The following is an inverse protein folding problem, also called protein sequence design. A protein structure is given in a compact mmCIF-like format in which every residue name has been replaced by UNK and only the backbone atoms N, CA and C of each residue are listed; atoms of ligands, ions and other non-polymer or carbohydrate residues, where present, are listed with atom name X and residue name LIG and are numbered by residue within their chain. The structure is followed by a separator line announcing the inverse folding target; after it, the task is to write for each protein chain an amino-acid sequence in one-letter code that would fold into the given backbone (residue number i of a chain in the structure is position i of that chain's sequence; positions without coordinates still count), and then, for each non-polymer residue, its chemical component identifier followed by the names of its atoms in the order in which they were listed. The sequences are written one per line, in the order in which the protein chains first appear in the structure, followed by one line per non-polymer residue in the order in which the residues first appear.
data_IF_638729093423
#
_entry.id   IF_638729093423
#
_cell.length_a   1.000
_cell.length_b   1.000
_cell.length_c   1.000
_cell.angle_alpha   90.00
_cell.angle_beta   90.00
_cell.angle_gamma   90.00
#
_symmetry.space_group_name_H-M   'P 1'
#
loop_
_entity.id
_entity.type
_entity.pdbx_description
1 polymer ?
#
# COMPACT_ATOMS: atom_id res chain seq x y z
N UNK A 1 -12.96 -18.41 7.54
CA UNK A 1 -13.74 -18.36 6.42
C UNK A 1 -15.37 -18.75 7.35
N UNK A 2 -15.57 -18.99 8.57
CA UNK A 2 -17.22 -19.35 9.11
C UNK A 2 -17.91 -18.43 9.11
N UNK A 3 -17.04 -17.04 9.76
CA UNK A 3 -17.62 -15.61 9.98
C UNK A 3 -18.12 -15.38 8.60
N UNK A 4 -17.51 -15.48 7.44
CA UNK A 4 -17.98 -14.98 5.80
C UNK A 4 -19.15 -16.08 5.57
N UNK A 5 -19.35 -17.32 5.39
CA UNK A 5 -20.39 -18.26 5.44
C UNK A 5 -21.38 -18.06 6.37
N UNK A 6 -21.45 -18.00 7.50
CA UNK A 6 -22.32 -17.54 8.31
C UNK A 6 -23.32 -15.95 8.38
N UNK A 7 -22.18 -14.98 7.21
CA UNK A 7 -22.34 -13.71 7.36
C UNK A 7 -22.21 -12.76 8.34
N UNK A 8 -21.55 -13.10 9.43
CA UNK A 8 -21.06 -12.75 10.83
C UNK A 8 -19.92 -12.07 10.60
N UNK A 9 -19.32 -12.00 9.55
CA UNK A 9 -17.54 -11.18 9.26
C UNK A 9 -17.62 -9.22 9.40
N UNK A 10 -16.99 -8.68 9.98
CA UNK A 10 -17.45 -7.29 9.99
C UNK A 10 -17.34 -6.35 8.54
N UNK A 11 -16.72 -7.40 7.22
CA UNK A 11 -16.77 -7.06 6.31
C UNK A 11 -18.75 -6.30 5.93
N UNK A 12 -18.59 -5.49 5.09
CA UNK A 12 -19.73 -4.87 4.58
C UNK A 12 -20.46 -6.01 3.60
N UNK A 13 -21.84 -6.01 3.87
CA UNK A 13 -22.34 -6.78 3.17
C UNK A 13 -22.66 -5.99 1.63
N UNK A 14 -23.31 -6.66 0.51
CA UNK A 14 -23.10 -5.84 -0.84
C UNK A 14 -24.16 -4.57 -0.65
N UNK A 15 -23.82 -3.47 -1.24
CA UNK A 15 -24.22 -2.04 -0.76
C UNK A 15 -24.28 -1.54 -1.81
N UNK A 16 -25.17 -1.40 -3.25
CA UNK A 16 -24.66 -0.56 -4.35
C UNK A 16 -24.65 1.22 -3.77
N UNK A 17 -24.24 2.08 -4.57
CA UNK A 17 -24.10 2.96 -4.64
C UNK A 17 -25.51 3.60 -4.90
N UNK A 18 -25.76 4.57 -4.04
CA UNK A 18 -26.60 5.11 -4.57
C UNK A 18 -27.03 6.77 -5.40
N UNK A 19 -26.04 7.08 -5.78
CA UNK A 19 -25.63 8.11 -6.72
C UNK A 19 -23.99 7.86 -7.38
N UNK A 20 -24.12 8.14 -8.87
CA UNK A 20 -23.01 8.64 -9.43
C UNK A 20 -21.40 9.55 -8.71
N UNK A 21 -20.39 8.95 -7.78
CA UNK A 21 -19.53 9.97 -7.99
C UNK A 21 -18.55 10.08 -8.32
N UNK A 22 -17.69 10.99 -8.28
CA UNK A 22 -16.32 10.84 -8.84
C UNK A 22 -15.67 11.65 -8.18
N UNK A 23 -14.52 10.59 -7.47
CA UNK A 23 -13.37 10.88 -6.22
C UNK A 23 -12.31 12.34 -6.89
N UNK A 24 -12.20 12.42 -8.04
CA UNK A 24 -11.11 13.22 -8.68
C UNK A 24 -10.86 13.67 -9.68
N UNK A 25 -10.13 14.71 -10.12
CA UNK A 25 -10.33 15.09 -11.50
C UNK A 25 -9.30 14.00 -12.19
N UNK A 26 -9.43 13.63 -13.45
CA UNK A 26 -8.87 12.46 -14.14
C UNK A 26 -7.23 12.91 -14.53
N UNK A 27 -7.67 14.17 -14.47
CA UNK A 27 -6.02 14.71 -14.74
C UNK A 27 -4.97 14.56 -14.19
N UNK A 28 -5.39 14.67 -12.89
CA UNK A 28 -4.82 15.04 -11.36
C UNK A 28 -4.52 13.28 -11.03
N UNK A 29 -5.21 12.57 -11.38
CA UNK A 29 -5.09 11.05 -11.17
C UNK A 29 -3.86 10.53 -11.88
N UNK A 30 -3.90 11.41 -13.64
CA UNK A 30 -2.77 10.87 -14.54
C UNK A 30 -1.60 11.25 -14.17
N UNK A 31 -1.54 12.55 -13.09
CA UNK A 31 -0.38 12.95 -12.38
C UNK A 31 0.47 12.41 -11.49
N UNK A 32 -0.28 11.25 -10.96
CA UNK A 32 0.19 10.58 -10.24
C UNK A 32 1.36 9.20 -10.70
N UNK A 33 1.34 9.75 -11.97
CA UNK A 33 2.41 8.46 -12.95
C UNK A 33 4.03 9.51 -12.80
N UNK A 34 3.86 10.52 -12.09
CA UNK A 34 5.11 11.55 -12.13
C UNK A 34 6.03 11.09 -11.12
N UNK A 35 7.11 10.95 -11.16
CA UNK A 35 8.49 10.87 -10.39
C UNK A 35 8.15 11.28 -8.82
N UNK A 36 8.66 10.54 -7.88
CA UNK A 36 8.44 10.78 -6.39
C UNK A 36 6.82 11.43 -6.21
N UNK A 37 5.99 10.73 -6.89
CA UNK A 37 4.71 10.41 -6.01
C UNK A 37 4.31 9.66 -5.07
N UNK A 38 4.29 10.01 -3.77
CA UNK A 38 3.94 9.17 -2.16
C UNK A 38 2.91 7.85 -2.76
N UNK A 39 3.26 7.07 -2.13
CA UNK A 39 2.53 6.05 -2.23
C UNK A 39 1.43 6.12 -1.26
N UNK A 40 0.03 6.21 -2.02
CA UNK A 40 -0.92 6.30 -0.84
C UNK A 40 -1.79 4.97 -0.96
N UNK A 41 -2.22 5.17 0.61
CA UNK A 41 -2.87 4.30 1.05
C UNK A 41 -4.11 4.22 2.03
N UNK A 42 -4.49 5.37 1.77
CA UNK A 42 -5.45 6.03 2.97
C UNK A 42 -6.86 5.76 2.38
N UNK A 43 -7.88 6.36 2.69
CA UNK A 43 -9.26 6.23 2.14
C UNK A 43 -9.85 7.14 1.09
N UNK A 44 -9.03 8.03 0.50
CA UNK A 44 -9.41 8.63 -0.38
C UNK A 44 -9.36 8.28 -1.93
N UNK A 45 -9.51 7.23 -2.58
CA UNK A 45 -9.20 6.35 -3.42
C UNK A 45 -8.30 6.56 -4.69
N UNK A 46 -7.04 7.46 -3.90
CA UNK A 46 -6.07 7.36 -5.15
C UNK A 46 -5.17 6.61 -5.35
N UNK A 47 -5.01 6.19 -6.68
CA UNK A 47 -4.52 4.82 -7.23
C UNK A 47 -3.05 5.32 -7.30
N UNK A 48 -2.41 3.78 -7.07
CA UNK A 48 -0.73 3.57 -7.05
C UNK A 48 0.00 2.95 -8.70
N UNK A 49 -0.40 4.16 -9.67
CA UNK A 49 0.09 4.11 -11.14
C UNK A 49 1.19 4.46 -11.29
N UNK A 50 2.29 4.87 -10.63
CA UNK A 50 3.53 4.88 -11.37
C UNK A 50 4.36 3.64 -12.29
N UNK A 51 5.41 3.98 -13.43
CA UNK A 51 5.49 3.04 -13.87
C UNK A 51 6.76 3.62 -14.76
N UNK A 52 7.26 4.50 -13.93
CA UNK A 52 8.40 5.03 -14.89
C UNK A 52 8.09 6.39 -15.87
N UNK A 53 9.18 7.28 -15.74
CA UNK A 53 8.85 8.15 -16.44
C UNK A 53 8.65 8.16 -17.68
N UNK A 54 9.93 6.61 -18.03
CA UNK A 54 9.51 6.79 -19.68
C UNK A 54 8.33 5.91 -20.45
N UNK A 55 7.85 5.51 -19.67
CA UNK A 55 6.31 4.94 -20.06
C UNK A 55 5.58 6.15 -20.75
N UNK A 56 5.43 7.24 -20.19
CA UNK A 56 4.92 8.62 -20.58
C UNK A 56 5.06 8.90 -21.99
N UNK A 57 6.33 8.66 -22.08
CA UNK A 57 6.92 9.20 -23.51
C UNK A 57 6.80 8.27 -24.22
N UNK A 58 6.83 6.74 -24.18
CA UNK A 58 6.56 5.82 -25.08
C UNK A 58 5.13 5.18 -24.68
N UNK A 59 4.15 5.74 -24.55
CA UNK A 59 2.73 5.38 -24.81
C UNK A 59 2.11 6.44 -25.82
N UNK A 60 3.08 7.67 -26.03
CA UNK A 60 2.73 8.99 -27.00
C UNK A 60 3.46 8.25 -28.16
N UNK A 61 4.12 7.30 -28.34
CA UNK A 61 5.41 6.85 -29.40
C UNK A 61 4.04 6.00 -29.56
N UNK A 62 3.09 5.17 -29.07
CA UNK A 62 2.63 3.89 -29.09
C UNK A 62 1.36 4.12 -30.34
N UNK A 63 0.79 5.59 -29.41
CA UNK A 63 -0.23 6.19 -30.61
C UNK A 63 0.17 6.78 -31.61
N UNK A 64 1.68 7.08 -32.27
CA UNK A 64 1.52 7.85 -32.80
C UNK A 64 2.56 7.07 -33.79
N UNK A 65 2.97 5.67 -33.60
CA UNK A 65 3.58 4.04 -34.17
C UNK A 65 2.42 3.65 -35.35
N UNK A 66 3.44 3.26 -36.89
CA UNK A 66 2.59 3.72 -37.85
C UNK A 66 2.77 1.77 -38.13
N UNK A 67 3.86 1.12 -37.19
CA UNK A 67 3.70 0.02 -37.63
C UNK A 67 3.10 -1.27 -36.80
N UNK A 68 2.00 -0.61 -35.87
CA UNK A 68 1.40 -1.17 -34.97
C UNK A 68 -0.25 -0.36 -35.86
N UNK A 69 -1.22 -1.73 -36.48
CA UNK A 69 -2.17 -1.26 -36.87
C UNK A 69 -2.90 -0.78 -35.42
N UNK A 70 -4.12 -0.07 -35.79
CA UNK A 70 -5.11 0.78 -35.10
C UNK A 70 -6.24 -0.33 -34.99
N UNK A 71 -6.52 -1.41 -35.35
CA UNK A 71 -7.45 -2.42 -34.73
C UNK A 71 -6.81 -2.94 -33.51
N UNK A 72 -5.72 -3.41 -33.73
CA UNK A 72 -4.81 -3.64 -31.82
C UNK A 72 -4.81 -2.03 -31.09
N UNK A 73 -4.46 -0.89 -31.54
CA UNK A 73 -4.40 -0.19 -30.61
C UNK A 73 -5.69 0.15 -30.15
N UNK A 74 -6.86 0.55 -30.81
CA UNK A 74 -7.75 0.83 -30.02
C UNK A 74 -8.05 0.66 -28.93
N UNK A 75 -8.39 -1.00 -29.14
CA UNK A 75 -9.03 -1.94 -27.92
C UNK A 75 -8.16 -1.62 -27.12
N UNK A 76 -7.27 -1.39 -27.09
CA UNK A 76 -6.29 -1.84 -25.57
C UNK A 76 -6.03 0.18 -25.34
N UNK A 77 -5.99 0.95 -25.72
CA UNK A 77 -6.02 1.91 -25.30
C UNK A 77 -7.55 2.78 -24.48
N UNK A 78 -8.30 2.11 -25.39
CA UNK A 78 -10.05 1.67 -24.61
C UNK A 78 -10.17 1.52 -23.09
N UNK A 79 -9.08 0.20 -23.37
CA UNK A 79 -9.15 -0.85 -21.82
C UNK A 79 -8.33 0.28 -20.95
N UNK A 80 -6.77 0.83 -21.49
CA UNK A 80 -6.46 1.71 -20.57
C UNK A 80 -7.24 3.27 -19.82
N UNK A 81 -7.88 3.55 -20.78
CA UNK A 81 -9.04 4.49 -20.56
C UNK A 81 -10.29 4.30 -19.72
N UNK A 82 -10.45 2.93 -19.85
CA UNK A 82 -11.59 2.25 -18.83
C UNK A 82 -10.78 1.99 -17.76
N UNK A 83 -9.81 1.90 -17.31
CA UNK A 83 -9.28 1.47 -16.34
C UNK A 83 -8.71 2.38 -15.37
N UNK A 84 -8.04 3.54 -15.89
CA UNK A 84 -7.98 4.79 -15.41
C UNK A 84 -9.98 5.69 -14.91
N UNK A 85 -10.55 5.51 -15.81
CA UNK A 85 -12.24 6.10 -15.44
C UNK A 85 -12.58 5.22 -14.20
N UNK A 86 -12.14 3.70 -14.22
CA UNK A 86 -12.37 3.01 -13.03
C UNK A 86 -11.98 3.05 -11.86
N UNK A 87 -10.64 3.86 -11.29
CA UNK A 87 -10.02 4.81 -10.51
C UNK A 87 -10.60 5.48 -9.91
N UNK A 88 -11.53 6.66 -11.05
CA UNK A 88 -11.78 7.97 -10.30
C UNK A 88 -13.34 7.75 -10.23
N UNK A 89 -14.09 6.79 -10.39
CA UNK A 89 -15.83 6.56 -10.59
C UNK A 89 -16.17 5.72 -9.35
N UNK A 90 -16.88 5.82 -8.56
CA UNK A 90 -16.87 5.04 -7.63
C UNK A 90 -17.94 3.62 -7.81
N UNK A 91 -18.69 3.54 -9.09
CA UNK A 91 -19.87 2.64 -9.28
C UNK A 91 -18.70 2.19 -9.90
N UNK A 92 -17.37 1.68 -10.72
CA UNK A 92 -16.82 1.48 -11.33
C UNK A 92 -15.78 0.46 -10.53
N UNK A 93 -15.12 1.50 -9.32
CA UNK A 93 -14.59 1.05 -8.32
C UNK A 93 -15.05 0.17 -7.68
N UNK A 94 -16.19 -0.14 -7.08
CA UNK A 94 -17.07 -0.68 -6.77
C UNK A 94 -17.10 -2.35 -7.12
N UNK A 95 -16.97 -1.87 -8.64
CA UNK A 95 -17.78 -2.97 -9.36
C UNK A 95 -15.81 -4.07 -9.34
N UNK A 96 -15.29 -3.15 -9.38
CA UNK A 96 -13.47 -3.81 -9.34
C UNK A 96 -12.96 -4.31 -8.05
N UNK A 97 -13.76 -4.15 -6.92
CA UNK A 97 -13.65 -4.59 -5.07
C UNK A 97 -14.94 -6.11 -5.03
N UNK A 98 -15.51 -6.27 -5.98
CA UNK A 98 -16.16 -7.06 -5.79
C UNK A 98 -17.80 -7.15 -5.18
N UNK A 99 -17.73 -5.90 -5.59
CA UNK A 99 -19.07 -5.44 -5.48
C UNK A 99 -19.19 -4.71 -3.61
N UNK A 100 -18.31 -4.36 -3.62
CA UNK A 100 -17.72 -3.94 -2.10
C UNK A 100 -17.04 -2.59 -2.06
N UNK A 101 -17.00 -1.47 -0.98
CA UNK A 101 -15.93 -0.65 -0.73
C UNK A 101 -14.80 -1.13 0.05
N UNK A 102 -13.43 -0.54 -0.15
CA UNK A 102 -12.73 -0.87 0.13
C UNK A 102 -12.88 0.42 1.61
N UNK A 103 -12.52 0.01 2.36
CA UNK A 103 -12.05 0.64 4.04
C UNK A 103 -10.67 1.90 3.74
N UNK A 104 -9.67 0.62 2.91
CA UNK A 104 -8.67 1.48 2.80
C UNK A 104 -7.64 1.05 1.62
N UNK A 105 -6.66 0.92 0.91
CA UNK A 105 -5.80 0.80 -0.35
C UNK A 105 -7.01 0.92 -1.68
N UNK A 106 -7.51 1.86 -1.74
CA UNK A 106 -8.34 1.83 -3.01
C UNK A 106 -7.24 1.90 -4.02
N UNK A 107 -8.05 1.52 -5.29
CA UNK A 107 -7.25 1.41 -6.72
C UNK A 107 -6.81 0.41 -6.33
N UNK A 108 -6.94 -1.39 -5.86
CA UNK A 108 -5.82 -2.03 -6.13
C UNK A 108 -5.64 -2.94 -7.23
N UNK A 109 -6.63 -2.59 -8.14
CA UNK A 109 -6.22 -3.01 -9.85
C UNK A 109 -5.35 -2.54 -10.17
N UNK A 110 -4.38 -1.33 -9.55
CA UNK A 110 -4.00 -0.44 -10.40
C UNK A 110 -2.94 -1.49 -10.94
N UNK A 111 -2.28 -2.61 -10.39
CA UNK A 111 -1.04 -3.03 -11.14
C UNK A 111 -1.58 -3.30 -12.42
N UNK A 112 -2.75 -4.21 -13.22
CA UNK A 112 -3.59 -4.52 -14.18
C UNK A 112 -3.19 -2.98 -15.44
N UNK A 113 -3.56 -2.22 -14.29
CA UNK A 113 -3.40 -1.05 -15.07
C UNK A 113 -1.98 -0.71 -15.70
N UNK A 114 -0.96 -0.73 -14.78
CA UNK A 114 0.57 -0.62 -15.19
C UNK A 114 1.11 -1.44 -15.85
N UNK A 115 0.75 -3.05 -15.88
CA UNK A 115 1.04 -3.90 -16.63
C UNK A 115 0.83 -3.38 -17.89
N UNK A 116 -0.24 -3.66 -18.14
CA UNK A 116 -1.28 -3.09 -19.83
C UNK A 116 -0.15 -1.59 -20.41
N UNK A 117 0.08 -0.99 -19.22
CA UNK A 117 0.84 -0.05 -19.77
C UNK A 117 2.45 -0.90 -20.42
N UNK A 118 2.91 -1.02 -19.55
CA UNK A 118 4.30 -2.04 -19.36
C UNK A 118 3.93 -2.31 -21.17
N UNK A 119 3.11 -3.20 -21.04
CA UNK A 119 2.83 -4.40 -22.32
C UNK A 119 2.96 -3.23 -23.67
N UNK A 120 2.28 -2.09 -23.55
CA UNK A 120 1.97 -1.24 -24.75
C UNK A 120 3.59 -0.02 -25.01
N UNK A 121 4.33 -0.02 -23.82
CA UNK A 121 6.14 0.32 -23.66
C UNK A 121 6.45 -0.28 -24.32
N UNK A 122 6.43 -1.84 -24.35
CA UNK A 122 7.26 -2.73 -24.39
C UNK A 122 7.18 -3.24 -26.32
N UNK A 123 5.61 -2.92 -26.46
CA UNK A 123 5.25 -3.10 -27.88
C UNK A 123 5.50 -1.97 -29.01
N UNK A 124 5.52 -1.04 -28.23
CA UNK A 124 6.70 0.41 -29.01
C UNK A 124 7.83 0.04 -28.67
N UNK A 125 8.40 -0.11 -28.58
CA UNK A 125 9.90 -0.79 -28.11
C UNK A 125 10.42 -1.44 -28.75
N UNK A 126 9.70 -2.66 -29.66
CA UNK A 126 9.79 -3.44 -30.55
C UNK A 126 9.62 -3.17 -31.39
N UNK A 127 8.96 -1.86 -31.78
CA UNK A 127 9.03 -1.61 -33.13
C UNK A 127 8.66 0.46 -33.13
N UNK A 128 9.93 0.59 -32.36
CA UNK A 128 10.44 1.98 -32.22
C UNK A 128 10.94 2.15 -33.77
N UNK A 129 11.44 1.33 -34.80
CA UNK A 129 12.25 1.77 -36.24
C UNK A 129 10.54 2.33 -37.40
N UNK A 130 9.71 1.92 -36.45
CA UNK A 130 8.12 2.69 -37.32
C UNK A 130 8.05 4.16 -37.13
N UNK A 131 8.10 4.52 -36.14
CA UNK A 131 8.05 5.90 -35.48
C UNK A 131 8.98 6.57 -36.38
N UNK A 132 8.96 8.10 -36.28
CA UNK A 132 10.16 8.64 -37.16
C UNK A 132 10.79 9.61 -35.96
N UNK A 133 11.44 10.32 -36.63
CA UNK A 133 12.31 11.06 -35.57
C UNK A 133 11.48 12.52 -35.08
N UNK A 134 10.57 13.00 -35.69
CA UNK A 134 9.41 14.23 -35.75
C UNK A 134 8.62 13.48 -34.56
N UNK A 135 8.59 12.42 -34.30
CA UNK A 135 7.28 11.78 -33.13
C UNK A 135 7.82 12.23 -31.93
N UNK A 136 8.93 12.14 -31.49
CA UNK A 136 10.26 12.54 -30.52
C UNK A 136 9.43 14.00 -30.27
N UNK A 137 9.92 14.90 -31.00
CA UNK A 137 9.32 16.43 -30.37
C UNK A 137 8.52 16.60 -30.08
N UNK A 138 7.58 15.95 -31.09
CA UNK A 138 5.77 15.52 -30.54
C UNK A 138 5.04 15.01 -29.54
N UNK A 139 5.67 14.02 -28.93
CA UNK A 139 5.36 13.25 -27.56
C UNK A 139 6.28 14.88 -26.41
N UNK A 140 7.28 15.02 -26.55
CA UNK A 140 8.23 15.96 -25.85
C UNK A 140 7.12 17.00 -25.68
N UNK A 141 6.49 17.72 -26.62
CA UNK A 141 5.63 18.48 -26.46
C UNK A 141 3.73 18.04 -25.93
N UNK A 142 3.26 17.33 -26.47
CA UNK A 142 2.45 16.83 -24.83
C UNK A 142 2.15 16.01 -24.27
N UNK A 143 3.81 15.59 -23.59
CA UNK A 143 3.96 15.42 -22.49
C UNK A 143 4.05 16.96 -21.48
N UNK A 144 4.74 17.49 -21.95
CA UNK A 144 4.94 18.85 -21.71
C UNK A 144 3.55 19.62 -21.06
N UNK A 145 3.13 19.08 -22.10
CA UNK A 145 1.31 20.04 -21.80
C UNK A 145 0.39 19.28 -20.60
N UNK A 146 0.89 17.98 -20.97
CA UNK A 146 -0.10 17.10 -20.21
C UNK A 146 0.49 17.75 -18.59
N UNK A 147 1.83 17.31 -18.16
CA UNK A 147 2.63 17.25 -16.94
C UNK A 147 2.24 19.20 -16.71
N UNK A 148 1.95 20.13 -17.63
CA UNK A 148 1.20 21.53 -17.21
C UNK A 148 0.01 21.18 -16.36
N UNK A 149 -0.81 20.45 -17.26
CA UNK A 149 -2.08 20.67 -17.26
C UNK A 149 -2.37 19.61 -15.58
N UNK A 150 -1.62 18.51 -15.46
CA UNK A 150 -1.34 17.79 -14.19
C UNK A 150 -1.51 18.97 -12.92
N UNK A 151 0.17 19.79 -13.29
CA UNK A 151 0.81 20.90 -12.18
C UNK A 151 -0.91 21.74 -12.02
N UNK A 152 -1.24 22.14 -13.13
CA UNK A 152 -2.60 22.94 -12.69
C UNK A 152 -3.87 22.67 -11.98
N UNK A 153 -3.94 21.30 -11.67
CA UNK A 153 -5.55 19.96 -11.52
C UNK A 153 -4.96 19.60 -10.46
N UNK A 154 -3.73 18.90 -9.71
CA UNK A 154 -2.78 18.10 -8.86
C UNK A 154 -3.47 18.94 -7.61
N UNK A 155 -3.98 17.90 -6.44
CA UNK A 155 -3.34 18.03 -4.95
C UNK A 155 -2.45 18.16 -4.57
N UNK A 156 -1.72 19.31 -4.69
CA UNK A 156 -0.54 19.71 -4.24
C UNK A 156 0.15 19.47 -3.08
N UNK A 157 -0.85 18.40 -1.58
CA UNK A 157 -0.37 17.72 -0.77
C UNK A 157 -0.19 16.30 -0.98
N UNK A 158 -0.26 15.85 -2.39
CA UNK A 158 0.25 14.52 -2.87
C UNK A 158 0.60 14.35 -3.92
N UNK A 159 1.47 15.70 -4.47
CA UNK A 159 1.92 15.71 -5.81
C UNK A 159 3.00 16.90 -6.09
N UNK A 160 3.81 17.04 -4.95
CA UNK A 160 5.05 18.31 -5.27
C UNK A 160 5.15 18.77 -6.79
N UNK A 161 5.39 20.11 -6.72
CA UNK A 161 6.02 20.52 -7.71
C UNK A 161 7.44 19.95 -8.39
N UNK A 162 8.52 19.43 -7.34
CA UNK A 162 9.67 19.27 -7.37
C UNK A 162 8.97 17.63 -8.62
N UNK A 163 8.13 16.87 -8.20
CA UNK A 163 7.72 15.38 -9.10
C UNK A 163 7.74 15.91 -10.06
N UNK A 164 6.78 17.29 -10.52
CA UNK A 164 6.72 17.87 -12.02
C UNK A 164 7.88 17.96 -12.79
N UNK A 165 8.43 19.02 -11.91
CA UNK A 165 10.01 19.43 -12.90
C UNK A 165 11.13 18.14 -13.05
N UNK A 166 11.30 17.34 -12.20
CA UNK A 166 12.10 15.77 -12.22
C UNK A 166 11.59 15.54 -13.37
N UNK A 167 10.14 14.57 -13.12
CA UNK A 167 9.54 14.22 -14.61
C UNK A 167 9.85 14.57 -16.29
N UNK A 168 9.76 16.59 -15.94
CA UNK A 168 10.17 17.01 -17.02
C UNK A 168 11.35 16.37 -17.42
N UNK A 169 12.51 16.89 -16.06
CA UNK A 169 13.82 16.68 -16.89
C UNK A 169 14.09 15.06 -17.38
N UNK A 170 13.52 14.20 -16.71
CA UNK A 170 13.51 12.74 -17.27
C UNK A 170 13.42 12.06 -18.96
N UNK A 171 12.17 13.42 -19.10
CA UNK A 171 10.99 13.50 -20.65
C UNK A 171 12.22 13.97 -21.22
N UNK A 172 12.73 14.50 -21.09
CA UNK A 172 13.98 15.93 -21.83
C UNK A 172 14.96 14.74 -22.05
N UNK A 173 15.39 14.26 -21.25
CA UNK A 173 16.49 13.36 -21.47
C UNK A 173 16.38 12.09 -22.63
N UNK A 174 14.96 11.60 -21.88
CA UNK A 174 14.74 10.63 -22.94
C UNK A 174 14.16 10.89 -24.36
N UNK A 175 14.08 12.02 -24.36
CA UNK A 175 13.49 12.66 -25.47
C UNK A 175 15.19 12.93 -26.65
N UNK A 176 16.10 13.63 -26.14
CA UNK A 176 17.52 13.60 -26.72
C UNK A 176 18.21 12.35 -27.00
N UNK A 177 18.04 11.17 -25.81
CA UNK A 177 18.21 9.68 -26.28
C UNK A 177 17.82 9.11 -27.66
N UNK A 178 16.97 9.43 -27.80
CA UNK A 178 15.88 8.25 -28.38
C UNK A 178 15.91 9.75 -29.90
N UNK A 179 16.40 10.78 -30.29
CA UNK A 179 16.78 11.93 -31.04
C UNK A 179 18.33 11.34 -31.49
N UNK A 180 19.29 11.24 -30.98
CA UNK A 180 19.95 10.26 -30.63
C UNK A 180 20.62 9.35 -31.59
N UNK A 181 19.67 8.27 -31.32
CA UNK A 181 19.42 6.94 -31.40
C UNK A 181 18.88 6.91 -33.13
N UNK A 182 18.12 7.60 -33.66
CA UNK A 182 17.16 8.03 -34.77
C UNK A 182 18.56 8.74 -35.79
N UNK A 183 19.18 9.26 -35.13
CA UNK A 183 20.21 9.83 -35.93
C UNK A 183 21.36 9.13 -36.36
N UNK A 184 21.11 8.15 -35.44
CA UNK A 184 22.80 7.08 -35.28
C UNK A 184 22.96 6.19 -36.22
N UNK A 185 24.49 5.56 -35.90
CA UNK A 185 24.69 4.24 -36.82
C UNK A 185 24.27 3.23 -36.04
N UNK A 186 24.21 1.44 -36.28
CA UNK A 186 23.83 0.99 -35.66
C UNK A 186 24.88 0.61 -34.14
N UNK A 187 25.68 1.17 -34.02
CA UNK A 187 26.79 1.08 -32.57
C UNK A 187 26.44 2.29 -31.86
N UNK A 188 26.16 3.62 -32.00
CA UNK A 188 25.50 4.77 -31.60
C UNK A 188 24.23 4.32 -30.80
N UNK A 189 23.30 3.41 -31.45
CA UNK A 189 21.76 2.98 -31.34
C UNK A 189 21.90 2.06 -29.97
N UNK A 190 23.34 0.89 -30.24
CA UNK A 190 23.46 0.10 -29.40
C UNK A 190 23.76 1.05 -27.67
N UNK A 191 24.64 1.72 -28.00
CA UNK A 191 25.17 2.85 -26.66
C UNK A 191 24.26 3.51 -26.42
N UNK A 192 23.10 3.97 -27.02
CA UNK A 192 22.07 4.69 -26.46
C UNK A 192 21.03 3.75 -25.66
N UNK A 193 21.33 2.61 -26.34
CA UNK A 193 19.62 1.50 -25.84
C UNK A 193 20.71 1.38 -24.19
N UNK A 194 22.12 1.35 -24.09
CA UNK A 194 22.66 0.76 -22.90
C UNK A 194 22.63 2.13 -21.82
N UNK A 195 22.88 3.58 -22.06
CA UNK A 195 22.61 4.88 -21.29
C UNK A 195 21.13 4.87 -21.01
N UNK A 196 20.26 4.37 -22.00
CA UNK A 196 18.90 4.58 -21.90
C UNK A 196 18.08 3.71 -20.47
N UNK A 197 19.13 2.30 -20.44
CA UNK A 197 18.65 1.08 -19.43
C UNK A 197 19.50 1.77 -18.26
N UNK A 198 20.31 2.43 -18.27
CA UNK A 198 21.33 2.99 -17.06
C UNK A 198 20.51 4.33 -16.65
N UNK A 199 20.08 4.94 -17.48
CA UNK A 199 18.77 6.07 -16.75
C UNK A 199 17.62 5.68 -16.32
N UNK A 200 17.08 4.66 -16.60
CA UNK A 200 15.34 3.95 -16.41
C UNK A 200 16.02 3.22 -15.08
N UNK A 201 17.56 2.54 -14.70
CA UNK A 201 17.05 2.11 -13.59
C UNK A 201 17.51 3.20 -12.80
N UNK A 202 18.67 4.00 -13.01
CA UNK A 202 18.38 5.50 -11.79
C UNK A 202 17.37 6.25 -11.39
N UNK A 203 17.17 6.08 -12.53
CA UNK A 203 15.30 6.81 -12.02
C UNK A 203 14.07 6.19 -11.29
N UNK A 204 14.20 4.33 -11.81
CA UNK A 204 13.63 3.28 -10.84
C UNK A 204 13.94 3.49 -9.29
N UNK A 205 15.59 3.12 -9.29
CA UNK A 205 16.13 3.14 -7.96
C UNK A 205 15.79 4.68 -6.70
N UNK A 206 16.07 5.56 -7.64
CA UNK A 206 15.47 6.99 -7.11
C UNK A 206 14.36 7.12 -6.31
N UNK A 207 13.68 6.95 -7.55
CA UNK A 207 12.40 6.87 -7.42
C UNK A 207 11.62 5.88 -5.75
N UNK A 208 12.10 4.50 -5.73
CA UNK A 208 11.97 3.88 -5.13
C UNK A 208 12.67 4.41 -3.73
N UNK A 209 13.67 4.91 -3.45
CA UNK A 209 14.67 5.49 -2.55
C UNK A 209 13.65 6.24 -1.63
N UNK A 210 13.00 7.52 -2.54
CA UNK A 210 12.30 8.35 -1.87
C UNK A 210 10.48 7.68 -1.42
N UNK A 211 10.37 6.92 -2.04
CA UNK A 211 8.67 6.84 -2.02
C UNK A 211 8.43 5.31 -1.63
N UNK A 212 9.74 4.19 -1.38
CA UNK A 212 9.04 2.86 -1.08
C UNK A 212 10.05 2.80 0.25
N UNK A 213 11.55 3.30 0.43
CA UNK A 213 12.04 3.00 1.93
C UNK A 213 11.36 3.45 2.92
N UNK A 214 10.22 4.33 3.48
CA UNK A 214 9.97 5.05 4.56
C UNK A 214 8.95 4.00 5.06
N UNK A 215 9.71 2.77 5.36
CA UNK A 215 9.16 2.02 5.65
C UNK A 215 9.76 2.05 7.80
N UNK A 216 8.97 1.39 8.57
CA UNK A 216 9.35 1.27 9.95
C UNK A 216 10.50 0.12 10.06
N UNK A 217 11.15 0.88 10.36
CA UNK A 217 13.35 0.25 10.77
C UNK A 217 12.81 -1.18 11.24
N UNK A 218 13.30 -2.08 10.89
CA UNK A 218 12.87 -3.64 11.44
C UNK A 218 13.94 -3.45 12.28
N UNK A 219 14.68 -2.93 13.08
CA UNK A 219 15.35 -2.85 14.11
C UNK A 219 14.27 -2.33 15.50
N UNK A 220 13.24 -1.23 14.83
CA UNK A 220 12.53 -0.83 15.91
C UNK A 220 11.10 -1.65 16.26
N UNK A 221 11.10 -2.31 15.16
CA UNK A 221 10.17 -3.42 15.19
C UNK A 221 10.34 -4.64 15.71
N UNK A 222 11.54 -5.19 16.13
CA UNK A 222 12.06 -6.37 16.84
C UNK A 222 12.27 -5.19 17.95
N UNK A 223 12.10 -4.31 18.46
CA UNK A 223 13.30 -3.90 19.42
C UNK A 223 12.67 -4.46 20.53
N UNK A 224 13.39 -4.83 21.51
CA UNK A 224 13.16 -5.70 23.29
C UNK A 224 12.23 -6.79 22.77
N UNK A 225 12.03 -7.90 21.39
CA UNK A 225 12.32 -8.73 21.36
C UNK A 225 12.38 -9.77 22.18
N UNK A 226 14.02 -9.99 22.34
CA UNK A 226 14.57 -10.90 23.72
C UNK A 226 14.23 -10.77 24.77
N UNK A 227 13.76 -9.46 25.07
CA UNK A 227 13.17 -8.90 26.79
C UNK A 227 11.81 -9.42 26.75
N UNK A 228 10.96 -9.84 25.70
CA UNK A 228 9.76 -10.34 26.14
C UNK A 228 9.75 -11.91 26.04
N UNK A 229 10.53 -12.68 24.58
CA UNK A 229 10.74 -13.98 25.09
C UNK A 229 11.00 -14.16 26.57
N UNK A 230 12.01 -13.63 27.16
CA UNK A 230 12.36 -13.89 28.43
C UNK A 230 11.47 -13.92 29.26
N UNK A 231 10.91 -13.00 29.19
CA UNK A 231 9.75 -12.90 30.62
C UNK A 231 8.34 -14.02 29.92
N UNK A 232 8.21 -14.12 29.02
CA UNK A 232 7.80 -15.18 28.65
C UNK A 232 8.04 -16.32 28.80
N UNK A 233 8.73 -16.73 28.74
CA UNK A 233 9.74 -18.15 29.33
C UNK A 233 9.46 -17.94 31.00
N UNK A 234 9.77 -17.40 31.49
CA UNK A 234 9.31 -17.06 33.10
C UNK A 234 8.05 -17.54 33.15
N UNK A 235 7.31 -16.81 32.57
CA UNK A 235 5.71 -16.82 32.59
C UNK A 235 5.36 -18.19 32.58
N UNK A 236 5.75 -19.39 31.49
CA UNK A 236 5.70 -20.41 30.98
C UNK A 236 6.36 -21.39 31.98
N UNK A 237 7.06 -20.89 32.68
CA UNK A 237 7.81 -21.94 33.34
C UNK A 237 7.26 -21.95 34.67
N UNK A 238 6.85 -20.76 35.12
CA UNK A 238 6.15 -20.69 36.42
C UNK A 238 4.50 -21.40 36.73
N UNK A 239 4.12 -21.31 35.43
CA UNK A 239 2.72 -22.07 35.20
C UNK A 239 3.02 -23.62 34.91
N UNK A 240 4.16 -24.25 34.26
CA UNK A 240 4.35 -25.75 34.32
C UNK A 240 4.93 -26.03 35.75
N UNK A 241 4.97 -25.29 36.87
CA UNK A 241 4.95 -26.06 38.04
C UNK A 241 3.64 -26.48 38.76
N UNK A 242 2.58 -25.17 38.18
CA UNK A 242 1.31 -25.10 38.52
C UNK A 242 0.13 -26.07 37.62
N UNK A 243 -0.20 -27.54 38.00
CA UNK A 243 -0.98 -28.53 37.62
C UNK A 243 -2.23 -28.29 37.72
N UNK A 244 -2.55 -26.84 37.87
CA UNK A 244 -4.08 -26.78 38.33
C UNK A 244 -4.19 -25.41 36.63
N UNK A 245 -3.40 -24.85 36.40
CA UNK A 245 -3.42 -24.28 35.20
C UNK A 245 -4.00 -24.51 33.53
N UNK A 246 -5.12 -24.48 32.98
CA UNK A 246 -4.99 -25.24 32.15
C UNK A 246 -5.09 -23.77 30.86
N UNK A 247 -4.95 -22.56 31.01
CA UNK A 247 -5.28 -21.89 29.63
C UNK A 247 -5.52 -20.60 30.75
N UNK A 248 -4.48 -19.90 29.57
CA UNK A 248 -4.42 -17.91 30.21
C UNK A 248 -4.35 -17.57 28.91
N UNK A 249 -4.29 -16.35 29.14
CA UNK A 249 -3.95 -15.20 27.88
C UNK A 249 -3.02 -14.00 29.18
N UNK A 250 -2.09 -13.70 27.69
CA UNK A 250 -1.10 -12.88 27.96
C UNK A 250 -1.66 -11.23 27.46
N UNK A 251 -1.45 -10.00 27.61
CA UNK A 251 -1.80 -8.70 27.40
C UNK A 251 -0.18 -8.18 27.08
N UNK A 252 -0.12 -6.84 25.99
CA UNK A 252 0.93 -6.27 25.95
C UNK A 252 0.06 -4.49 25.95
N UNK A 253 0.49 -3.66 27.48
CA UNK A 253 -0.01 -2.48 27.39
C UNK A 253 0.37 -1.35 26.21
N UNK A 254 1.27 -1.39 25.95
CA UNK A 254 2.17 -0.23 24.89
C UNK A 254 2.18 -1.47 23.31
N UNK A 255 1.16 -1.72 22.66
CA UNK A 255 1.52 -2.68 21.59
C UNK A 255 1.79 -2.01 20.90
N UNK A 256 2.44 -2.59 19.71
CA UNK A 256 2.64 -1.98 18.22
C UNK A 256 1.86 -2.05 17.57
N UNK A 257 1.24 -3.53 17.64
CA UNK A 257 0.15 -3.91 16.23
C UNK A 257 -1.36 -4.68 17.56
N UNK A 258 -1.98 -5.08 17.03
CA UNK A 258 -3.10 -5.45 17.58
C UNK A 258 -3.14 -6.92 17.37
N UNK A 259 -2.09 -7.46 16.81
CA UNK A 259 -1.30 -8.80 16.68
C UNK A 259 -0.13 -9.19 17.13
N UNK A 260 0.23 -8.02 17.81
CA UNK A 260 1.40 -8.22 18.54
C UNK A 260 1.97 -9.91 19.08
N UNK A 261 0.57 -10.43 19.47
CA UNK A 261 0.75 -11.58 20.49
C UNK A 261 0.97 -13.22 19.30
N UNK A 262 0.67 -13.02 17.82
CA UNK A 262 1.16 -13.42 16.96
C UNK A 262 2.58 -13.64 16.78
N UNK A 263 3.41 -12.92 16.43
CA UNK A 263 4.41 -12.52 16.72
C UNK A 263 5.48 -12.83 17.43
N UNK A 264 5.30 -12.38 19.07
CA UNK A 264 5.74 -12.96 20.38
C UNK A 264 5.06 -14.53 20.81
N UNK A 265 3.98 -14.96 20.22
CA UNK A 265 4.39 -16.70 20.47
C UNK A 265 3.08 -16.51 21.56
N UNK A 266 1.86 -15.48 22.43
CA UNK A 266 0.89 -15.64 23.74
C UNK A 266 -0.21 -15.85 22.87
N UNK A 267 -0.84 -16.10 23.95
CA UNK A 267 -2.59 -16.16 23.66
C UNK A 267 -3.20 -14.42 23.96
N UNK A 268 -3.70 -13.63 23.26
CA UNK A 268 -3.99 -12.52 23.54
C UNK A 268 -5.73 -12.30 23.53
N UNK A 269 -6.10 -11.43 24.46
CA UNK A 269 -7.32 -11.08 24.11
C UNK A 269 -7.94 -9.52 23.03
N UNK A 270 -6.66 -9.29 22.11
CA UNK A 270 -6.61 -8.40 21.33
C UNK A 270 -6.21 -9.09 19.96
N UNK A 271 -6.84 -8.99 18.92
CA UNK A 271 -6.81 -9.16 17.76
C UNK A 271 -7.31 -7.83 16.62
N UNK A 272 -6.65 -7.82 15.43
CA UNK A 272 -7.06 -7.69 14.01
C UNK A 272 -6.98 -8.78 13.24
N UNK A 273 -8.14 -8.98 12.32
CA UNK A 273 -8.59 -9.64 11.12
C UNK A 273 -9.50 -9.49 10.52
N UNK A 274 -9.19 -9.38 8.91
CA UNK A 274 -10.51 -9.14 8.09
C UNK A 274 -11.41 -10.01 7.97
N UNK A 275 -11.34 -10.93 8.68
CA UNK A 275 -12.24 -12.34 8.25
C UNK A 275 -12.88 -12.35 10.02
N UNK A 276 -12.83 -11.72 11.24
CA UNK A 276 -13.09 -11.54 12.73
C UNK A 276 -15.03 -11.89 11.75
N UNK A 277 -15.12 -12.47 13.31
CA UNK A 277 -16.44 -12.36 13.52
C UNK A 277 -16.92 -11.15 14.47
N UNK A 278 -18.14 -10.16 14.15
CA UNK A 278 -18.37 -9.18 14.15
C UNK A 278 -19.21 -9.21 15.87
N UNK A 279 -19.61 -10.00 15.94
CA UNK A 279 -19.96 -10.04 17.22
C UNK A 279 -19.58 -10.49 18.87
N UNK A 280 -17.90 -10.82 17.82
CA UNK A 280 -17.01 -10.64 18.84
C UNK A 280 -16.31 -9.03 19.50
N UNK A 281 -16.55 -8.37 18.58
CA UNK A 281 -16.24 -7.03 18.36
C UNK A 281 -17.59 -6.17 19.23
N UNK A 282 -18.70 -6.43 18.97
CA UNK A 282 -20.19 -6.10 19.68
C UNK A 282 -19.98 -6.75 21.48
N UNK A 283 -19.61 -7.32 21.47
CA UNK A 283 -19.40 -7.93 22.67
C UNK A 283 -18.15 -7.20 23.36
N UNK A 284 -17.15 -6.93 23.25
CA UNK A 284 -16.22 -6.05 23.30
C UNK A 284 -16.23 -4.36 23.85
N UNK A 285 -17.42 -4.13 22.56
CA UNK A 285 -17.86 -2.63 22.76
C UNK A 285 -19.19 -2.42 23.82
N UNK A 286 -19.57 -3.70 23.92
CA UNK A 286 -20.43 -3.63 25.09
C UNK A 286 -20.42 -3.96 26.30
N UNK A 287 -19.13 -4.18 26.61
CA UNK A 287 -18.43 -4.05 27.95
C UNK A 287 -17.42 -3.65 28.45
N UNK A 288 -17.87 -2.66 27.25
CA UNK A 288 -16.77 -0.85 27.44
C UNK A 288 -15.27 -0.61 26.83
N UNK A 289 -15.16 -2.20 25.98
CA UNK A 289 -14.38 -1.92 25.72
C UNK A 289 -13.90 -1.81 24.17
N UNK A 290 -12.79 -1.83 23.26
CA UNK A 290 -12.53 -0.98 21.85
C UNK A 290 -12.48 -2.50 20.97
N UNK A 291 -13.26 -1.96 19.99
CA UNK A 291 -14.01 -2.94 18.98
C UNK A 291 -14.26 -2.14 17.88
N UNK A 292 -13.93 -2.84 16.73
CA UNK A 292 -14.16 -2.33 15.19
C UNK A 292 -14.70 -3.33 14.06
N UNK A 293 -15.11 -3.00 13.44
CA UNK A 293 -15.01 -3.96 11.93
C UNK A 293 -14.12 -4.66 11.36
N UNK A 294 -12.64 -4.73 12.07
CA UNK A 294 -12.06 -5.70 11.75
C UNK A 294 -11.18 -6.05 13.04
N UNK A 295 -11.44 -5.30 13.93
CA UNK A 295 -11.00 -5.84 15.20
C UNK A 295 -11.09 -5.53 16.04
N UNK A 296 -11.07 -6.52 17.65
CA UNK A 296 -11.06 -6.07 19.18
C UNK A 296 -10.16 -5.98 20.06
N UNK A 297 -9.83 -5.15 21.10
CA UNK A 297 -9.02 -5.02 21.69
C UNK A 297 -9.60 -4.77 23.47
N UNK A 298 -8.49 -5.77 24.46
CA UNK A 298 -8.64 -5.01 25.51
C UNK A 298 -8.79 -3.95 26.49
N UNK A 299 -8.63 -3.31 25.96
CA UNK A 299 -8.44 -1.58 26.14
C UNK A 299 -9.89 -0.71 26.51
N UNK A 300 -9.21 -0.65 27.92
CA UNK A 300 -11.16 -0.76 28.73
C UNK A 300 -11.68 -1.02 29.96
N UNK A 301 -10.95 -2.69 29.79
CA UNK A 301 -11.17 -4.11 30.60
C UNK A 301 -11.38 -3.71 31.57
N UNK A 302 -12.36 -3.89 32.84
CA UNK A 302 -12.11 -3.66 34.05
C UNK A 302 -11.52 -5.14 34.63
N UNK A 303 -10.96 -5.46 36.11
CA UNK A 303 -10.57 -6.59 36.30
C UNK A 303 -11.67 -7.37 36.51
N UNK A 304 -12.23 -7.37 36.64
CA UNK A 304 -13.78 -8.71 36.23
C UNK A 304 -13.77 -9.12 35.13
N UNK A 305 -13.37 -7.64 33.77
CA UNK A 305 -13.51 -8.64 32.67
C UNK A 305 -12.36 -9.00 32.30
N UNK A 306 -11.26 -8.60 32.62
CA UNK A 306 -10.20 -9.14 32.37
C UNK A 306 -9.66 -10.83 32.79
N UNK A 307 -10.84 -10.99 34.13
CA UNK A 307 -10.83 -12.35 34.67
C UNK A 307 -11.87 -13.32 33.73
N UNK A 308 -12.63 -12.72 33.11
CA UNK A 308 -13.42 -13.36 32.61
C UNK A 308 -13.20 -13.98 31.08
N UNK A 309 -12.14 -13.14 31.05
CA UNK A 309 -11.65 -13.56 29.60
C UNK A 309 -9.86 -14.29 29.36
N UNK A 310 -10.01 -14.51 30.64
CA UNK A 310 -8.89 -14.90 31.35
C UNK A 310 -7.07 -14.62 31.31
N UNK A 311 -7.56 -13.29 31.36
CA UNK A 311 -6.16 -12.36 31.28
C UNK A 311 -5.55 -12.59 32.67
N UNK A 312 -4.26 -13.10 32.39
CA UNK A 312 -3.44 -13.41 34.14
C UNK A 312 -2.20 -12.60 33.57
N UNK A 313 -1.84 -12.38 32.66
CA UNK A 313 -0.57 -12.17 32.70
C UNK A 313 -0.33 -10.44 31.84
N UNK A 314 0.40 -9.71 32.38
CA UNK A 314 0.63 -8.37 32.02
C UNK A 314 1.70 -7.68 31.23
N UNK A 315 2.25 -7.30 30.06
CA UNK A 315 3.28 -6.60 29.90
C UNK A 315 3.47 -5.44 29.80
N UNK A 316 4.51 -4.47 30.14
CA UNK A 316 4.64 -3.30 30.42
C UNK A 316 6.27 -3.40 29.81
N UNK A 317 6.43 -1.90 29.07
CA UNK A 317 7.40 -1.37 28.79
C UNK A 317 8.48 -0.82 30.20
N UNK A 318 7.56 -0.31 30.67
CA UNK A 318 8.11 0.59 32.39
C UNK A 318 7.57 -0.26 33.80
N UNK A 319 8.29 -0.08 34.33
CA UNK A 319 8.32 -0.42 35.96
C UNK A 319 6.35 0.24 36.31
N UNK A 320 5.72 -0.90 36.27
CA UNK A 320 3.87 -0.47 37.36
C UNK A 320 4.33 -0.15 38.86
N UNK A 321 3.90 0.57 39.66
CA UNK A 321 3.43 0.22 41.06
C UNK A 321 2.39 -1.36 41.14
N UNK A 322 2.95 -1.72 42.15
CA UNK A 322 2.55 -3.09 42.65
C UNK A 322 1.30 -2.62 43.64
N UNK A 323 0.61 -3.84 43.45
CA UNK A 323 -1.40 -3.41 44.36
C UNK A 323 -1.87 -4.42 44.30
N UNK A 324 -2.82 -4.65 45.31
CA UNK A 324 -3.31 -6.49 45.58
C UNK A 324 -3.70 -6.85 44.17
N UNK A 325 -4.14 -6.42 43.28
CA UNK A 325 -3.83 -6.72 41.68
C UNK A 325 -3.06 -6.99 40.44
N UNK A 326 -2.30 -6.32 40.56
CA UNK A 326 -0.64 -6.66 40.03
C UNK A 326 0.21 -6.98 40.68
N UNK A 327 0.83 -7.55 40.15
CA UNK A 327 2.29 -8.10 41.18
C UNK A 327 3.38 -8.18 40.34
N UNK A 328 4.47 -8.04 40.31
CA UNK A 328 5.98 -8.34 39.62
C UNK A 328 6.12 -9.46 39.22
N UNK A 329 6.38 -10.59 38.22
CA UNK A 329 6.71 -12.09 38.46
C UNK A 329 8.22 -12.23 37.77
N UNK A 330 8.42 -11.20 36.68
CA UNK A 330 9.82 -11.29 36.06
C UNK A 330 10.25 -9.88 35.03
N UNK A 331 11.30 -9.79 35.10
CA UNK A 331 11.50 -8.90 34.10
C UNK A 331 12.69 -9.09 33.92
N UNK A 332 13.32 -8.39 32.18
CA UNK A 332 14.12 -8.25 31.11
C UNK A 332 14.43 -6.78 30.66
N UNK A 333 15.25 -6.49 30.64
CA UNK A 333 15.58 -5.07 30.39
C UNK A 333 14.87 -4.08 30.90
N UNK A 334 13.83 -3.89 29.93
CA UNK A 334 13.21 -2.70 30.10
C UNK A 334 11.64 -3.05 29.92
N UNK A 335 11.21 -3.91 29.86
CA UNK A 335 10.17 -5.13 30.05
C UNK A 335 9.87 -6.06 31.11
N UNK A 336 8.72 -6.09 32.01
CA UNK A 336 8.27 -6.13 32.85
C UNK A 336 6.45 -7.43 32.83
N UNK A 337 7.12 -8.20 33.46
CA UNK A 337 5.67 -9.07 33.81
C UNK A 337 5.07 -9.21 34.92
N UNK A 338 3.61 -8.45 34.60
CA UNK A 338 2.93 -8.61 36.38
C UNK A 338 1.72 -9.65 35.70
N UNK A 339 0.77 -9.94 36.98
CA UNK A 339 0.23 -11.20 37.45
C UNK A 339 -0.94 -10.35 38.14
#
# INVERSE_FOLDING_TARGET
PEAIILGESGSQGISFPSAVEWYFNLIAELGRQCIFVETYTGRDHWPNIYTGVFTLFLILLYLMNRGISWKKKLPRVLLLAFMALSFANNMLDFIWHGLHFPDSLPGRQSFLYSFLLLVLCFETFLHLKENRWYHVPVALFLDGAFLYAAYRWSDSELTGSDSFLTTAVFIAVYAVLLLVWYGGTAKVRDYVFLITSIVVITELTINFDMTGLDTVSRTSYVKDWKDYENVLEQAKEKESENSAVYFYRTEEMERKTKNDAALSGYYSATQFSSLMNINVSHIYQDLGMEGGKNFYCINGASPLISSMLSLKYVIADNAMEESPLRTLVASSGNTYLYE
#
